data_IF_636885597640
#
_entry.id   IF_636885597640
#
_cell.length_a   1.000
_cell.length_b   1.000
_cell.length_c   1.000
_cell.angle_alpha   90.00
_cell.angle_beta   90.00
_cell.angle_gamma   90.00
#
_symmetry.space_group_name_H-M   'P 1'
#
loop_
_entity.id
_entity.type
_entity.pdbx_description
1 polymer ?
#
# COMPACT_ATOMS: atom_id res chain seq x y z
N UNK A 1 -56.04 21.69 -10.12
CA UNK A 1 -54.93 19.82 -9.90
C UNK A 1 -54.63 19.83 -10.65
N UNK A 2 -53.23 19.47 -11.15
CA UNK A 2 -52.84 18.96 -12.07
C UNK A 2 -51.32 18.46 -11.41
N UNK A 3 -51.30 17.07 -11.19
CA UNK A 3 -49.97 15.98 -10.58
C UNK A 3 -48.73 16.10 -10.98
N UNK A 4 -47.70 16.66 -10.86
CA UNK A 4 -46.39 16.58 -11.29
C UNK A 4 -45.92 15.11 -10.93
N UNK A 5 -45.37 14.39 -11.83
CA UNK A 5 -45.44 12.79 -11.49
C UNK A 5 -44.12 13.15 -11.12
N UNK A 6 -43.25 12.78 -10.12
CA UNK A 6 -42.38 12.27 -9.74
C UNK A 6 -41.38 11.53 -10.62
N UNK A 7 -40.39 11.78 -11.34
CA UNK A 7 -39.56 10.68 -11.97
C UNK A 7 -38.78 10.15 -11.00
N UNK A 8 -39.03 8.87 -11.02
CA UNK A 8 -38.10 7.82 -10.19
C UNK A 8 -36.95 7.85 -10.92
N UNK A 9 -35.38 8.44 -10.01
CA UNK A 9 -33.93 8.04 -9.57
C UNK A 9 -34.36 6.60 -9.63
N UNK A 10 -33.83 5.79 -10.64
CA UNK A 10 -32.99 4.81 -11.03
C UNK A 10 -32.22 4.80 -9.76
N UNK A 11 -31.93 3.62 -9.17
CA UNK A 11 -30.54 3.63 -8.22
C UNK A 11 -29.82 2.46 -9.05
N UNK A 12 -29.17 3.01 -10.01
CA UNK A 12 -27.88 2.09 -10.55
C UNK A 12 -26.85 2.23 -9.45
N UNK A 13 -26.95 1.13 -8.59
CA UNK A 13 -25.75 0.84 -7.53
C UNK A 13 -24.78 0.62 -8.57
N UNK A 14 -23.77 1.57 -8.79
CA UNK A 14 -22.65 1.71 -9.08
C UNK A 14 -21.64 0.87 -8.52
N UNK A 15 -21.85 -0.73 -8.34
CA UNK A 15 -20.87 -1.22 -7.70
C UNK A 15 -19.13 -0.68 -8.29
N UNK A 16 -18.65 -0.04 -7.10
CA UNK A 16 -17.15 0.30 -7.17
C UNK A 16 -16.25 -0.74 -6.81
N UNK A 17 -15.61 -1.06 -8.17
CA UNK A 17 -14.63 -2.15 -8.37
C UNK A 17 -13.86 -1.73 -6.86
N UNK A 18 -13.82 -2.36 -5.55
CA UNK A 18 -12.16 -2.18 -4.73
C UNK A 18 -11.31 -2.24 -5.17
N UNK A 19 -10.77 -0.98 -4.98
CA UNK A 19 -9.15 -1.17 -5.87
C UNK A 19 -8.44 -2.06 -4.95
N UNK A 20 -7.95 -3.34 -5.64
CA UNK A 20 -6.57 -3.96 -5.05
C UNK A 20 -5.28 -2.83 -4.96
N UNK A 21 -5.34 -2.89 -3.89
CA UNK A 21 -3.92 -1.91 -3.51
C UNK A 21 -2.55 -3.30 -4.10
N UNK A 22 -2.07 -2.70 -5.27
CA UNK A 22 -1.36 -3.20 -6.11
C UNK A 22 -0.27 -4.05 -4.79
N UNK A 23 0.24 -4.93 -4.51
CA UNK A 23 0.99 -5.47 -3.54
C UNK A 23 1.84 -5.65 -4.65
N UNK A 24 3.62 -5.15 -4.19
CA UNK A 24 4.86 -5.37 -5.32
C UNK A 24 4.49 -7.10 -5.66
N UNK A 25 4.09 -7.61 -7.01
CA UNK A 25 4.42 -8.47 -7.68
C UNK A 25 5.22 -9.13 -7.10
N UNK A 26 5.92 -10.41 -7.23
CA UNK A 26 6.92 -11.14 -6.10
C UNK A 26 8.24 -11.48 -6.24
N UNK A 27 8.49 -10.72 -8.52
CA UNK A 27 10.06 -10.47 -8.35
C UNK A 27 10.96 -9.24 -7.57
N UNK A 28 9.66 -8.38 -7.96
CA UNK A 28 9.99 -7.09 -7.18
C UNK A 28 10.21 -7.33 -5.45
N UNK A 29 9.62 -7.96 -4.70
CA UNK A 29 9.60 -8.63 -3.46
C UNK A 29 10.90 -9.16 -3.21
N UNK A 30 11.10 -10.78 -3.89
CA UNK A 30 12.27 -11.28 -4.27
C UNK A 30 13.58 -10.53 -4.26
N UNK A 31 13.79 -10.13 -5.70
CA UNK A 31 14.91 -9.43 -6.13
C UNK A 31 15.43 -7.83 -5.64
N UNK A 32 14.56 -7.86 -4.46
CA UNK A 32 14.34 -6.28 -3.54
C UNK A 32 15.77 -6.28 -2.32
N UNK A 33 16.89 -5.64 -3.10
CA UNK A 33 17.87 -5.47 -2.85
C UNK A 33 17.91 -4.60 -1.72
N UNK A 34 18.58 -4.44 -0.23
CA UNK A 34 18.96 -3.11 0.27
C UNK A 34 19.79 -2.17 -0.21
N UNK A 35 19.66 -0.76 -0.22
CA UNK A 35 20.58 0.02 -0.42
C UNK A 35 21.40 0.72 1.12
N UNK A 36 22.71 0.92 0.81
CA UNK A 36 22.92 1.62 1.97
C UNK A 36 22.87 3.66 1.34
N UNK A 37 23.14 4.35 2.30
CA UNK A 37 23.01 5.94 2.03
C UNK A 37 23.51 6.04 0.79
N UNK A 38 24.85 5.68 0.75
CA UNK A 38 25.72 6.23 -0.09
C UNK A 38 25.62 6.02 -1.77
N UNK A 39 24.65 4.61 -1.60
CA UNK A 39 24.35 4.18 -2.87
C UNK A 39 22.97 4.82 -3.40
N UNK A 40 22.33 5.49 -2.66
CA UNK A 40 21.22 5.89 -2.97
C UNK A 40 21.66 7.45 -3.43
N UNK A 41 22.58 8.31 -3.11
CA UNK A 41 23.18 9.58 -3.32
C UNK A 41 23.48 9.28 -4.67
N UNK A 42 24.41 8.54 -5.08
CA UNK A 42 25.42 8.08 -6.28
C UNK A 42 23.95 7.28 -7.54
N UNK A 43 23.58 6.24 -7.25
CA UNK A 43 22.04 6.14 -7.74
C UNK A 43 21.39 7.10 -8.87
N UNK A 44 21.32 6.97 -9.69
CA UNK A 44 20.56 7.80 -10.51
C UNK A 44 18.73 8.29 -10.20
N UNK A 45 17.98 7.22 -10.28
CA UNK A 45 17.19 7.41 -9.63
C UNK A 45 17.01 7.95 -7.80
N UNK A 46 17.66 7.51 -7.51
CA UNK A 46 17.44 7.18 -6.03
C UNK A 46 18.04 8.79 -5.56
N UNK A 47 19.17 9.45 -6.51
CA UNK A 47 18.89 10.80 -6.66
C UNK A 47 18.25 11.75 -7.22
N UNK A 48 17.76 11.54 -8.30
CA UNK A 48 16.90 11.87 -8.58
C UNK A 48 15.32 12.80 -7.86
N UNK A 49 14.91 11.31 -7.07
CA UNK A 49 14.22 10.85 -6.25
C UNK A 49 14.20 12.23 -5.10
N UNK A 50 15.54 11.63 -4.33
CA UNK A 50 15.95 12.91 -3.28
C UNK A 50 15.69 14.15 -3.67
N UNK A 51 16.59 14.37 -4.84
CA UNK A 51 16.68 16.25 -5.17
C UNK A 51 15.07 16.91 -5.25
N UNK A 52 13.96 15.65 -5.89
CA UNK A 52 12.49 16.49 -6.35
C UNK A 52 11.96 16.41 -4.90
N UNK A 53 11.73 15.20 -3.82
CA UNK A 53 11.78 15.54 -2.28
C UNK A 53 12.27 16.67 -1.70
N UNK A 54 13.63 17.35 -2.01
CA UNK A 54 14.36 17.67 -1.41
C UNK A 54 14.09 19.98 -1.52
N UNK A 55 13.37 19.60 -3.30
CA UNK A 55 12.59 20.56 -3.64
C UNK A 55 11.05 21.01 -3.35
N UNK A 56 10.45 19.47 -2.88
CA UNK A 56 8.93 20.03 -2.13
C UNK A 56 8.88 20.26 -1.04
N UNK A 57 9.95 19.81 -0.18
CA UNK A 57 9.74 19.74 1.33
C UNK A 57 11.43 19.89 1.52
N UNK A 58 11.65 21.11 1.24
CA UNK A 58 13.45 21.41 1.99
C UNK A 58 13.50 20.98 3.69
N UNK A 59 12.91 20.65 4.82
CA UNK A 59 13.26 20.50 5.62
C UNK A 59 13.44 18.87 6.01
N UNK A 60 13.07 18.20 4.67
CA UNK A 60 13.63 16.91 4.97
C UNK A 60 15.22 16.30 4.34
N UNK A 61 16.29 17.45 4.14
CA UNK A 61 16.95 17.32 3.87
C UNK A 61 18.11 17.12 5.51
N UNK A 62 17.39 17.15 6.06
CA UNK A 62 17.70 17.12 7.65
C UNK A 62 17.31 15.95 8.12
N UNK A 63 16.50 14.72 7.47
CA UNK A 63 15.73 13.90 7.41
C UNK A 63 17.22 12.88 7.41
N UNK A 64 16.87 11.62 8.27
CA UNK A 64 17.75 10.29 8.34
C UNK A 64 16.92 9.55 6.89
N UNK A 65 18.32 8.91 5.99
CA UNK A 65 17.12 7.59 5.45
C UNK A 65 17.37 6.45 6.71
N UNK A 66 16.54 6.07 6.42
CA UNK A 66 16.28 4.71 7.46
C UNK A 66 16.15 3.54 6.91
N UNK A 67 15.86 3.38 5.84
CA UNK A 67 15.49 2.69 5.02
C UNK A 67 15.61 2.97 3.62
N UNK A 68 16.36 2.06 2.40
CA UNK A 68 16.74 2.32 1.04
C UNK A 68 16.44 0.71 0.59
N UNK A 69 15.69 0.54 -0.65
CA UNK A 69 15.56 -0.74 -1.25
C UNK A 69 15.50 -0.38 -2.56
N UNK A 70 15.76 -1.08 -3.82
CA UNK A 70 15.29 -0.92 -5.16
C UNK A 70 15.28 -2.60 -5.40
N UNK A 71 14.28 -2.77 -6.60
CA UNK A 71 14.17 -3.75 -7.37
C UNK A 71 14.16 -3.39 -8.73
N UNK A 72 15.23 -4.50 -9.11
CA UNK A 72 16.39 -3.43 -10.53
C UNK A 72 15.35 -3.60 -11.52
N UNK A 73 15.40 -2.63 -12.53
CA UNK A 73 14.41 -2.28 -13.63
C UNK A 73 12.89 -1.95 -13.34
N UNK A 74 12.54 -1.94 -11.84
CA UNK A 74 10.94 -1.90 -11.10
C UNK A 74 11.12 -0.51 -10.31
N UNK A 75 11.31 -0.72 -9.16
CA UNK A 75 11.48 0.37 -8.03
C UNK A 75 12.27 0.49 -7.15
N UNK A 76 12.77 1.60 -7.00
CA UNK A 76 13.46 1.91 -5.89
C UNK A 76 12.73 2.43 -4.97
N UNK A 77 13.06 2.35 -3.38
CA UNK A 77 12.15 2.73 -2.36
C UNK A 77 12.91 3.64 -1.30
N UNK A 78 12.42 4.37 -0.92
CA UNK A 78 13.49 5.42 -0.33
C UNK A 78 12.76 5.52 1.35
N UNK A 79 12.76 5.66 2.46
CA UNK A 79 12.41 6.01 3.33
C UNK A 79 13.26 7.30 4.20
N UNK A 80 12.17 8.10 4.51
CA UNK A 80 12.97 9.20 5.51
C UNK A 80 12.39 9.51 6.91
N UNK A 81 13.09 9.93 7.96
CA UNK A 81 12.47 10.28 9.33
C UNK A 81 13.25 11.50 9.82
N UNK A 82 12.24 12.33 10.63
CA UNK A 82 12.86 13.34 11.43
C UNK A 82 13.92 13.22 12.19
N UNK A 83 14.99 13.55 12.81
CA UNK A 83 15.55 13.14 13.97
C UNK A 83 15.02 14.26 14.82
N UNK A 84 14.50 13.86 16.24
CA UNK A 84 14.89 13.99 17.12
C UNK A 84 13.50 15.38 17.66
N UNK A 85 12.23 14.91 16.47
CA UNK A 85 11.26 15.35 16.72
C UNK A 85 10.09 14.68 17.24
N UNK A 86 8.53 15.33 16.33
CA UNK A 86 7.64 14.71 15.96
C UNK A 86 7.25 13.08 15.74
N UNK A 87 8.65 12.40 14.39
CA UNK A 87 8.80 10.88 14.38
C UNK A 87 8.11 11.38 12.96
N UNK A 88 8.05 12.39 12.57
CA UNK A 88 7.91 12.60 10.57
C UNK A 88 8.49 11.81 9.88
N UNK A 89 7.70 11.19 9.03
CA UNK A 89 8.29 10.05 8.01
C UNK A 89 7.93 10.37 6.78
N UNK A 90 8.59 10.11 5.32
CA UNK A 90 8.52 10.06 3.99
C UNK A 90 8.72 9.21 3.61
N UNK A 91 7.88 8.20 2.83
CA UNK A 91 8.25 7.16 2.22
C UNK A 91 8.29 7.25 0.78
N UNK A 92 9.01 7.07 -0.43
CA UNK A 92 9.03 7.18 -1.62
C UNK A 92 9.43 5.68 -2.20
N UNK A 93 7.95 6.13 -3.24
CA UNK A 93 8.28 4.41 -4.31
C UNK A 93 8.48 5.32 -5.61
N UNK A 94 9.59 4.86 -6.19
CA UNK A 94 10.20 5.47 -7.52
C UNK A 94 10.41 4.76 -8.53
N UNK A 95 9.51 4.41 -10.10
CA UNK A 95 9.68 3.83 -10.76
C UNK A 95 10.90 3.82 -11.26
N UNK A 96 11.42 2.67 -11.47
CA UNK A 96 13.42 2.63 -11.36
C UNK A 96 13.82 2.79 -12.76
N UNK A 97 12.84 2.58 -14.35
CA UNK A 97 12.73 2.72 -15.30
C UNK A 97 12.99 3.91 -15.81
N UNK A 98 11.33 5.00 -15.61
CA UNK A 98 10.74 6.27 -15.83
C UNK A 98 11.74 6.76 -14.92
N UNK A 99 11.39 7.08 -13.96
CA UNK A 99 11.92 8.03 -12.43
C UNK A 99 10.86 8.40 -11.83
N UNK A 100 9.83 7.97 -12.39
CA UNK A 100 8.43 8.48 -12.23
C UNK A 100 8.13 7.94 -10.49
N UNK A 101 8.22 8.99 -9.22
CA UNK A 101 7.08 8.48 -8.38
C UNK A 101 5.79 8.48 -8.05
N UNK A 102 6.00 7.30 -8.17
CA UNK A 102 3.98 6.16 -8.35
C UNK A 102 3.82 6.17 -6.68
N UNK A 103 4.71 6.12 -5.93
CA UNK A 103 3.54 6.64 -4.46
C UNK A 103 4.52 7.47 -3.63
N UNK A 104 3.81 7.86 -2.66
CA UNK A 104 4.33 8.49 -1.98
C UNK A 104 3.19 8.71 -0.32
N UNK A 105 3.90 8.30 0.77
CA UNK A 105 3.40 7.86 1.79
C UNK A 105 4.29 9.37 2.91
N UNK A 106 3.30 9.91 3.36
CA UNK A 106 3.48 10.88 4.59
C UNK A 106 2.75 10.85 6.11
N UNK A 107 3.84 10.37 6.91
CA UNK A 107 3.07 10.36 8.39
C UNK A 107 3.84 11.27 9.31
N UNK A 108 2.65 11.69 10.46
CA UNK A 108 2.99 12.52 11.06
C UNK A 108 3.14 13.77 10.99
N UNK A 109 2.96 14.20 9.89
CA UNK A 109 2.90 16.15 9.81
C UNK A 109 2.00 16.71 10.48
N UNK A 110 1.46 16.34 11.20
CA UNK A 110 0.14 17.05 12.17
C UNK A 110 0.63 16.75 13.49
N UNK A 111 0.53 17.28 14.50
CA UNK A 111 0.73 16.79 15.97
C UNK A 111 0.04 16.29 16.37
N UNK A 112 0.45 15.12 16.96
CA UNK A 112 -0.35 14.20 17.92
C UNK A 112 -1.87 14.11 18.66
N UNK A 113 -1.34 15.89 18.93
CA UNK A 113 -2.76 16.26 20.17
C UNK A 113 -3.97 16.78 19.12
N UNK A 114 -3.73 17.37 17.70
CA UNK A 114 -4.58 17.28 16.53
C UNK A 114 -4.34 16.54 15.10
N UNK A 115 -4.20 14.75 14.78
CA UNK A 115 -4.00 14.08 13.91
C UNK A 115 -4.70 14.77 12.77
N UNK A 116 -4.22 14.37 11.31
CA UNK A 116 -5.36 14.50 10.69
C UNK A 116 -6.52 14.31 10.45
N UNK A 117 -6.80 13.35 10.77
CA UNK A 117 -8.45 12.87 11.10
C UNK A 117 -9.09 13.74 11.76
N UNK A 118 -8.43 14.24 12.74
CA UNK A 118 -9.35 15.35 13.35
C UNK A 118 -9.69 16.92 12.40
N UNK A 119 -8.96 17.04 11.74
CA UNK A 119 -9.45 18.55 10.42
C UNK A 119 -10.76 17.89 9.91
N UNK A 120 -11.04 19.24 9.78
CA UNK A 120 -12.26 19.19 8.48
C UNK A 120 -12.00 18.43 7.08
N UNK A 121 -12.59 17.96 6.59
CA UNK A 121 -12.52 17.80 5.37
C UNK A 121 -12.09 18.59 4.20
N UNK A 122 -12.32 19.89 4.68
CA UNK A 122 -11.86 20.96 3.68
C UNK A 122 -10.10 21.10 3.61
N UNK A 123 -9.45 21.01 5.37
CA UNK A 123 -8.12 21.08 5.77
C UNK A 123 -7.46 19.45 5.39
N UNK A 124 -8.19 19.02 5.17
CA UNK A 124 -7.61 17.65 4.77
C UNK A 124 -7.06 17.61 3.42
N UNK A 125 -8.37 18.33 2.67
CA UNK A 125 -8.18 17.99 1.02
C UNK A 125 -7.29 19.12 0.89
N UNK A 126 -7.00 20.47 1.61
CA UNK A 126 -6.31 21.38 1.41
C UNK A 126 -4.41 20.41 1.48
N UNK A 127 -4.29 19.70 2.39
CA UNK A 127 -3.44 19.15 3.09
C UNK A 127 -3.12 18.21 1.45
N UNK A 128 -3.87 17.45 0.76
CA UNK A 128 -3.72 16.40 0.50
C UNK A 128 -3.39 17.30 -1.41
N UNK A 129 -3.54 18.07 -1.35
CA UNK A 129 -3.78 18.85 -2.67
C UNK A 129 -2.32 19.29 -2.79
N UNK A 130 -1.93 20.15 -1.57
CA UNK A 130 -0.56 20.74 -1.49
C UNK A 130 0.81 19.34 -1.28
N UNK A 131 0.15 18.53 -1.10
CA UNK A 131 1.65 16.85 -1.42
C UNK A 131 1.55 16.82 -2.69
N UNK A 132 0.13 16.71 -3.45
CA UNK A 132 0.17 15.88 -4.66
C UNK A 132 0.60 17.43 -5.79
N UNK A 133 0.35 18.57 -5.59
CA UNK A 133 1.10 19.62 -6.55
C UNK A 133 2.62 19.73 -6.20
N UNK A 134 3.05 19.70 -4.88
CA UNK A 134 4.64 19.40 -4.80
C UNK A 134 5.04 18.42 -5.91
N UNK A 135 4.56 17.63 -5.39
CA UNK A 135 5.12 15.64 -5.95
C UNK A 135 4.87 15.55 -7.44
N UNK A 136 3.70 16.22 -7.58
CA UNK A 136 3.22 15.74 -9.24
C UNK A 136 2.63 16.90 -10.17
N UNK A 137 3.13 17.79 -9.41
CA UNK A 137 2.39 19.14 -9.89
C UNK A 137 1.10 19.69 -9.84
N UNK A 138 0.51 20.46 -10.80
CA UNK A 138 -0.60 21.79 -10.47
C UNK A 138 -2.06 20.74 -10.71
N UNK A 139 -2.84 20.22 -9.54
CA UNK A 139 -4.22 19.33 -9.39
C UNK A 139 -5.17 20.65 -9.95
N UNK A 140 -5.05 21.79 -10.73
CA UNK A 140 -5.92 22.67 -11.50
C UNK A 140 -6.95 22.10 -12.66
N UNK A 141 -6.54 21.01 -13.16
CA UNK A 141 -6.79 20.27 -14.04
C UNK A 141 -7.57 19.17 -13.52
N UNK A 142 -7.55 18.78 -12.62
CA UNK A 142 -8.23 17.45 -11.87
C UNK A 142 -9.10 17.97 -11.39
N UNK A 143 -10.52 17.17 -11.25
CA UNK A 143 -11.56 16.97 -10.18
C UNK A 143 -11.15 16.01 -8.96
N UNK A 144 -11.73 16.20 -8.53
CA UNK A 144 -11.73 14.76 -6.73
C UNK A 144 -13.00 14.28 -6.54
N UNK A 145 -13.25 13.63 -6.04
CA UNK A 145 -14.15 12.44 -5.32
C UNK A 145 -13.58 12.36 -4.05
N UNK A 146 -14.52 12.57 -2.97
CA UNK A 146 -13.83 12.42 -1.39
C UNK A 146 -14.77 10.98 -0.77
N UNK A 147 -14.94 10.06 -0.35
CA UNK A 147 -15.63 9.21 0.14
C UNK A 147 -14.93 8.46 1.81
N UNK A 148 -15.94 8.46 2.39
CA UNK A 148 -15.44 8.19 3.81
C UNK A 148 -15.83 6.54 3.48
N UNK A 149 -14.67 5.78 4.34
CA UNK A 149 -14.85 4.38 4.38
C UNK A 149 -15.52 3.62 5.57
N UNK A 150 -16.02 2.81 5.53
CA UNK A 150 -16.99 2.20 7.18
C UNK A 150 -15.44 1.59 7.66
N UNK A 151 -14.86 2.13 8.62
CA UNK A 151 -14.02 1.18 9.41
C UNK A 151 -14.35 1.59 11.07
N UNK A 152 -14.96 0.43 11.50
CA UNK A 152 -15.34 0.39 12.85
C UNK A 152 -14.13 1.08 13.95
N UNK A 153 -12.68 1.28 13.69
CA UNK A 153 -11.91 1.27 14.79
C UNK A 153 -11.56 2.72 13.84
N UNK A 154 -11.07 3.11 12.73
CA UNK A 154 -10.91 4.38 12.33
C UNK A 154 -11.41 5.06 11.26
N UNK A 155 -11.09 6.59 11.68
CA UNK A 155 -11.94 7.38 10.67
C UNK A 155 -10.73 7.28 8.92
N UNK A 156 -11.11 6.08 7.75
CA UNK A 156 -10.37 6.55 6.48
C UNK A 156 -11.06 7.36 5.60
N UNK A 157 -10.60 8.34 5.13
CA UNK A 157 -10.82 8.77 3.66
C UNK A 157 -10.67 8.40 2.48
N UNK A 158 -11.02 8.40 1.45
CA UNK A 158 -10.60 7.81 0.18
C UNK A 158 -10.98 8.76 -1.15
N UNK A 159 -9.49 9.63 -1.39
CA UNK A 159 -9.61 10.94 -2.38
C UNK A 159 -9.25 10.52 -3.60
N UNK A 160 -10.64 10.73 -4.91
CA UNK A 160 -9.84 10.10 -6.14
C UNK A 160 -9.93 11.67 -6.90
N UNK A 161 -8.37 11.53 -7.60
CA UNK A 161 -8.64 12.83 -8.27
C UNK A 161 -8.22 12.20 -9.86
N UNK A 162 -8.96 12.62 -10.53
CA UNK A 162 -9.55 12.49 -12.02
C UNK A 162 -9.00 13.52 -12.69
N UNK A 163 -8.53 13.34 -13.73
CA UNK A 163 -8.47 14.57 -15.05
C UNK A 163 -9.56 14.66 -15.59
N UNK A 164 -9.65 16.63 -15.78
CA UNK A 164 -10.83 16.10 -16.32
C UNK A 164 -11.19 16.27 -17.91
N UNK A 165 -12.42 15.47 -18.20
CA UNK A 165 -12.81 14.66 -19.05
C UNK A 165 -11.97 13.06 -18.74
N UNK A 166 -11.85 12.77 -18.21
CA UNK A 166 -11.36 11.36 -18.19
C UNK A 166 -12.45 10.75 -17.02
N UNK A 167 -12.38 9.03 -17.41
CA UNK A 167 -13.74 8.55 -16.41
C UNK A 167 -12.86 7.92 -15.05
N UNK A 168 -11.50 7.57 -15.44
CA UNK A 168 -10.67 7.11 -14.16
C UNK A 168 -9.98 8.10 -13.46
N UNK A 169 -10.07 7.79 -12.57
CA UNK A 169 -8.64 8.25 -11.38
C UNK A 169 -7.41 8.45 -12.06
N UNK A 170 -6.10 9.73 -11.91
CA UNK A 170 -5.09 9.54 -12.24
C UNK A 170 -4.25 9.16 -10.65
N UNK A 171 -4.47 9.48 -9.82
CA UNK A 171 -4.11 9.25 -8.14
C UNK A 171 -5.67 9.27 -7.18
N UNK A 172 -4.96 8.26 -6.42
CA UNK A 172 -6.12 7.42 -5.49
C UNK A 172 -5.27 8.26 -3.68
N UNK A 173 -5.61 8.65 -3.37
CA UNK A 173 -5.52 9.49 -1.46
C UNK A 173 -6.16 8.55 -0.36
N UNK A 174 -5.51 7.95 0.60
CA UNK A 174 -5.71 7.49 1.86
C UNK A 174 -5.32 8.40 2.76
N UNK A 175 -6.44 8.72 3.71
CA UNK A 175 -5.93 9.73 4.64
C UNK A 175 -6.75 8.99 5.77
N UNK A 176 -5.55 8.17 7.04
CA UNK A 176 -5.94 7.66 8.13
C UNK A 176 -5.28 7.66 9.22
N UNK A 177 -5.37 8.00 10.68
CA UNK A 177 -4.94 8.55 11.11
C UNK A 177 -4.39 9.47 11.26
N UNK A 178 -2.71 10.21 11.28
CA UNK A 178 -1.88 11.19 10.82
C UNK A 178 -1.19 10.65 9.58
N UNK A 179 -1.56 9.90 8.84
CA UNK A 179 -1.02 9.44 7.60
C UNK A 179 -2.05 10.25 5.83
N UNK A 180 -0.89 10.39 5.01
CA UNK A 180 -1.68 10.39 3.61
C UNK A 180 -0.75 9.87 2.90
N UNK A 181 -1.65 8.80 1.82
CA UNK A 181 -1.07 7.62 1.14
C UNK A 181 -1.32 8.06 -0.22
N UNK A 182 -0.71 8.30 -1.14
CA UNK A 182 -0.86 8.91 -2.64
C UNK A 182 -0.32 7.66 -3.29
N UNK A 183 -1.57 7.17 -4.11
CA UNK A 183 -0.83 6.26 -5.22
C UNK A 183 -0.94 7.06 -7.27
N UNK A 184 -0.29 6.66 -7.74
CA UNK A 184 -0.33 7.23 -9.44
C UNK A 184 -0.82 5.91 -9.56
N UNK A 185 -2.28 5.92 -10.06
CA UNK A 185 -2.64 4.49 -10.78
C UNK A 185 -3.23 4.79 -12.26
N UNK A 186 -2.35 5.29 -13.20
CA UNK A 186 -2.26 5.30 -14.62
C UNK A 186 -2.73 4.28 -15.69
N UNK A 187 -4.11 4.12 -15.78
CA UNK A 187 -4.94 3.50 -16.33
C UNK A 187 -5.01 1.67 -16.27
N UNK A 188 -4.87 1.10 -14.96
CA UNK A 188 -4.67 -0.30 -14.86
C UNK A 188 -6.26 -0.78 -14.65
N UNK A 189 -6.69 -1.63 -16.39
CA UNK A 189 -7.65 -2.17 -16.41
C UNK A 189 -7.72 -3.46 -15.01
N UNK A 190 -8.62 -3.61 -14.40
CA UNK A 190 -9.09 -4.56 -13.62
C UNK A 190 -8.38 -6.35 -13.58
N UNK A 191 -8.26 -6.71 -12.77
CA UNK A 191 -7.58 -7.83 -12.75
C UNK A 191 -7.80 -8.09 -11.10
N UNK A 192 -8.83 -8.04 -10.53
CA UNK A 192 -9.48 -9.23 -9.21
C UNK A 192 -10.80 -8.81 -9.21
N UNK A 193 -11.49 -9.98 -8.93
CA UNK A 193 -13.14 -10.53 -8.81
C UNK A 193 -12.49 -10.81 -7.42
N UNK A 194 -12.14 -9.99 -6.28
CA UNK A 194 -11.56 -10.46 -5.07
C UNK A 194 -12.12 -9.40 -4.25
N UNK A 195 -13.43 -9.61 -3.59
CA UNK A 195 -13.72 -8.57 -2.57
C UNK A 195 -13.09 -8.91 -0.99
N UNK A 196 -12.02 -7.55 -1.07
CA UNK A 196 -10.96 -8.26 0.39
C UNK A 196 -11.07 -6.90 1.21
N UNK A 197 -11.48 -6.39 1.78
CA UNK A 197 -11.36 -5.85 3.35
C UNK A 197 -10.01 -5.34 3.44
N UNK A 198 -10.02 -4.24 3.04
CA UNK A 198 -8.60 -3.20 3.44
C UNK A 198 -7.41 -4.00 4.33
N UNK A 199 -6.05 -3.41 4.55
CA UNK A 199 -4.96 -3.75 4.41
C UNK A 199 -4.56 -4.34 5.61
N UNK A 200 -3.82 -5.32 6.17
CA UNK A 200 -3.03 -6.06 6.82
C UNK A 200 -1.92 -5.24 7.57
N UNK A 201 -1.94 -4.84 8.65
CA UNK A 201 -1.57 -3.63 9.95
C UNK A 201 -0.25 -4.79 10.95
N UNK A 202 0.76 -4.19 10.73
CA UNK A 202 1.94 -4.05 11.22
C UNK A 202 1.92 -2.85 12.65
N UNK A 203 1.57 -3.24 13.87
CA UNK A 203 2.25 -2.14 14.69
C UNK A 203 1.09 -0.93 14.34
N UNK A 204 -0.49 -1.18 13.56
CA UNK A 204 -1.37 -0.34 13.73
C UNK A 204 -1.16 0.85 12.34
N UNK A 205 -0.13 0.23 11.85
CA UNK A 205 -0.05 0.84 10.51
C UNK A 205 0.22 0.03 9.44
N UNK A 206 -0.34 0.28 7.98
CA UNK A 206 -1.17 -0.80 6.87
C UNK A 206 0.82 -1.59 6.58
N UNK A 207 0.49 -2.73 6.61
CA UNK A 207 2.21 -3.20 5.99
C UNK A 207 1.89 -3.92 4.70
N UNK A 208 1.93 -3.20 3.87
CA UNK A 208 2.10 -3.40 2.16
C UNK A 208 2.97 -5.55 2.08
N UNK A 209 3.72 -5.38 3.02
CA UNK A 209 4.69 -6.86 2.69
C UNK A 209 4.17 -7.59 2.90
N UNK A 210 3.55 -7.93 4.89
CA UNK A 210 2.13 -8.64 4.67
C UNK A 210 0.82 -9.22 4.26
N UNK A 211 0.72 -7.63 4.19
CA UNK A 211 -0.62 -7.71 3.15
C UNK A 211 -0.46 -9.27 1.79
N UNK A 212 0.77 -8.50 1.13
CA UNK A 212 0.76 -9.02 -0.31
C UNK A 212 1.10 -11.00 -0.35
N UNK A 213 1.30 -11.19 1.30
CA UNK A 213 1.49 -12.86 1.48
C UNK A 213 0.02 -13.05 2.05
N UNK A 214 -0.55 -12.64 2.97
CA UNK A 214 -1.80 -12.90 4.14
C UNK A 214 -3.19 -12.61 3.04
N UNK A 215 -3.37 -11.92 2.24
CA UNK A 215 -4.32 -11.16 1.34
C UNK A 215 -4.65 -12.04 0.53
N UNK A 216 -4.63 -13.85 0.94
CA UNK A 216 -5.01 -14.75 -0.40
C UNK A 216 -6.43 -15.41 0.24
N UNK A 217 -7.16 -15.20 -0.44
CA UNK A 217 -8.39 -16.21 -0.67
C UNK A 217 -8.09 -17.49 -0.64
N UNK A 218 -7.10 -18.35 -0.80
CA UNK A 218 -6.60 -19.66 -0.58
C UNK A 218 -5.81 -19.72 0.42
N UNK A 219 -5.23 -18.88 1.01
CA UNK A 219 -4.91 -19.02 2.40
C UNK A 219 -6.31 -19.06 3.43
N UNK A 220 -7.17 -17.92 3.29
CA UNK A 220 -8.37 -18.19 4.28
C UNK A 220 -9.70 -19.51 3.90
N UNK A 221 -9.27 -19.89 3.02
CA UNK A 221 -9.87 -21.24 3.02
C UNK A 221 -8.98 -22.06 3.70
N UNK A 222 -7.63 -22.31 3.35
CA UNK A 222 -6.94 -23.17 4.08
C UNK A 222 -7.44 -23.42 5.79
N UNK A 223 -7.17 -21.97 6.22
CA UNK A 223 -7.70 -21.68 7.58
C UNK A 223 -9.26 -21.52 8.54
N UNK A 224 -10.16 -21.95 7.54
CA UNK A 224 -11.30 -21.79 7.63
C UNK A 224 -11.47 -20.60 8.39
N UNK A 225 -11.58 -19.45 7.86
CA UNK A 225 -11.92 -17.87 8.39
C UNK A 225 -11.73 -17.05 7.58
N UNK A 226 -12.05 -15.83 7.47
CA UNK A 226 -12.34 -14.70 6.55
C UNK A 226 -11.01 -13.75 6.78
N UNK A 227 -10.33 -12.60 6.41
CA UNK A 227 -9.46 -11.94 6.10
C UNK A 227 -9.82 -10.95 7.56
N UNK A 228 -11.24 -10.56 7.79
CA UNK A 228 -11.12 -10.12 9.42
C UNK A 228 -10.95 -10.66 9.97
N UNK A 229 -10.93 -11.96 10.82
CA UNK A 229 -10.77 -12.58 11.22
C UNK A 229 -9.52 -12.97 11.53
N UNK A 230 -8.74 -12.90 10.96
CA UNK A 230 -7.32 -13.23 10.71
C UNK A 230 -6.53 -12.42 11.52
N UNK A 231 -6.92 -11.06 10.88
CA UNK A 231 -6.21 -9.42 11.06
C UNK A 231 -6.99 -9.23 12.99
N UNK A 232 -7.58 -9.84 13.12
CA UNK A 232 -8.21 -9.76 14.61
C UNK A 232 -7.21 -10.85 15.96
N UNK A 233 -7.25 -11.57 14.73
CA UNK A 233 -6.44 -12.70 15.93
C UNK A 233 -4.55 -12.37 15.50
N UNK A 234 -4.61 -11.51 14.41
CA UNK A 234 -3.09 -11.33 14.24
C UNK A 234 -3.23 -9.77 15.31
N UNK A 235 -3.65 -9.16 15.67
CA UNK A 235 -3.65 -7.56 16.42
C UNK A 235 -4.25 -8.29 17.68
N UNK A 236 -3.95 -9.66 18.27
CA UNK A 236 -4.73 -9.93 19.65
C UNK A 236 -3.21 -10.34 19.75
N UNK A 237 -1.89 -10.22 18.56
CA UNK A 237 -0.62 -10.90 18.96
C UNK A 237 -0.28 -11.76 18.75
N UNK A 238 -0.84 -13.09 18.09
CA UNK A 238 -0.53 -14.47 17.74
C UNK A 238 -0.10 -14.37 16.21
N UNK A 239 0.58 -15.42 15.77
CA UNK A 239 1.28 -15.44 14.58
C UNK A 239 0.51 -16.04 14.16
N UNK A 240 0.81 -16.31 12.53
CA UNK A 240 -0.27 -17.06 11.31
C UNK A 240 0.20 -18.59 12.05
N UNK A 241 1.06 -19.00 12.25
CA UNK A 241 1.64 -20.14 12.13
C UNK A 241 0.76 -20.68 13.65
N UNK A 242 0.41 -19.81 14.77
CA UNK A 242 -0.11 -20.27 15.64
C UNK A 242 -1.34 -20.28 15.64
N UNK A 243 -2.04 -19.48 14.78
CA UNK A 243 -3.25 -19.39 14.50
C UNK A 243 -3.69 -20.69 13.45
N UNK A 244 -2.68 -20.89 12.51
CA UNK A 244 -2.90 -21.98 11.89
C UNK A 244 -3.29 -23.34 12.44
N UNK A 245 -2.02 -23.64 13.62
CA UNK A 245 -1.54 -24.53 14.34
C UNK A 245 -3.29 -24.97 15.41
N UNK A 246 -3.89 -24.02 15.65
CA UNK A 246 -5.22 -23.94 16.35
C UNK A 246 -6.08 -24.15 15.37
N UNK A 247 -5.95 -24.20 14.29
CA UNK A 247 -7.06 -25.10 13.25
C UNK A 247 -6.73 -26.42 12.53
N UNK A 248 -5.90 -26.86 13.40
CA UNK A 248 -4.79 -28.10 12.89
C UNK A 248 -4.26 -28.29 11.41
N UNK A 249 -4.10 -27.14 11.08
CA UNK A 249 -3.20 -27.16 9.67
C UNK A 249 -1.71 -26.57 9.95
N UNK A 250 -0.45 -27.40 9.27
CA UNK A 250 0.61 -27.46 9.61
C UNK A 250 1.13 -26.04 9.46
N UNK A 251 2.26 -26.00 10.09
CA UNK A 251 3.63 -24.53 8.88
C UNK A 251 3.64 -24.72 7.80
N UNK A 252 4.28 -25.90 7.18
CA UNK A 252 4.83 -26.68 5.67
C UNK A 252 3.39 -25.96 4.83
N UNK A 253 2.10 -26.68 5.20
CA UNK A 253 0.66 -26.19 4.69
C UNK A 253 0.20 -24.63 4.50
N UNK A 254 0.62 -24.27 5.23
CA UNK A 254 0.67 -22.68 4.87
C UNK A 254 1.42 -22.50 4.16
N UNK A 255 2.87 -22.43 4.72
CA UNK A 255 4.16 -21.88 3.19
C UNK A 255 3.78 -22.06 2.19
N UNK A 256 3.07 -23.70 1.92
CA UNK A 256 3.27 -23.97 0.71
C UNK A 256 1.80 -23.16 -0.20
N UNK A 257 0.69 -23.17 0.83
CA UNK A 257 -0.13 -22.37 -0.06
C UNK A 257 -0.03 -20.64 -0.64
N UNK A 258 0.69 -20.48 0.52
CA UNK A 258 1.46 -18.85 0.18
C UNK A 258 2.24 -19.37 -0.78
N UNK A 259 3.18 -19.63 -0.45
CA UNK A 259 4.70 -19.59 -1.78
C UNK A 259 3.76 -20.16 -3.17
N UNK A 260 2.58 -21.38 -3.08
CA UNK A 260 2.03 -21.42 -4.57
C UNK A 260 1.16 -20.29 -5.22
N UNK A 261 0.41 -19.73 -4.37
CA UNK A 261 -0.25 -18.19 -4.56
C UNK A 261 0.57 -17.27 -5.24
N UNK A 262 1.47 -17.33 -4.67
CA UNK A 262 2.75 -16.21 -4.96
C UNK A 262 2.89 -16.14 -6.67
N UNK A 263 3.57 -17.49 -6.65
CA UNK A 263 4.16 -18.27 -8.01
C UNK A 263 3.08 -17.67 -9.12
N UNK A 264 2.26 -18.67 -8.53
CA UNK A 264 0.90 -18.58 -9.99
C UNK A 264 0.39 -17.32 -10.30
N UNK A 265 0.50 -16.00 -9.44
CA UNK A 265 0.03 -14.68 -9.54
C UNK A 265 1.50 -14.37 -10.32
N UNK A 266 2.83 -14.37 -10.33
CA UNK A 266 3.98 -14.44 -11.26
C UNK A 266 3.68 -14.87 -12.28
N UNK A 267 3.44 -16.46 -12.65
CA UNK A 267 3.36 -16.71 -13.90
C UNK A 267 1.95 -15.79 -14.79
N UNK A 268 1.07 -15.68 -13.94
CA UNK A 268 -0.20 -14.86 -14.80
C UNK A 268 0.09 -13.70 -15.45
N UNK A 269 0.76 -12.96 -14.68
CA UNK A 269 1.34 -11.98 -15.25
C UNK A 269 2.28 -11.89 -15.96
N UNK A 270 3.30 -12.57 -16.22
CA UNK A 270 4.15 -12.91 -17.19
C UNK A 270 3.31 -13.25 -18.25
N UNK A 271 2.80 -13.82 -18.14
CA UNK A 271 2.04 -14.32 -19.50
C UNK A 271 1.03 -13.75 -20.03
N UNK A 272 0.64 -12.46 -19.42
CA UNK A 272 -0.10 -11.51 -19.55
C UNK A 272 0.46 -10.20 -19.88
N UNK A 273 2.35 -10.30 -20.13
CA UNK A 273 2.92 -8.99 -20.31
C UNK A 273 2.93 -7.81 -19.16
N UNK A 274 2.04 -8.27 -18.22
CA UNK A 274 1.69 -6.79 -16.88
C UNK A 274 3.37 -7.01 -16.04
N UNK A 275 4.36 -7.59 -16.17
CA UNK A 275 5.90 -7.95 -15.49
C UNK A 275 6.61 -8.66 -16.15
N UNK A 276 7.81 -8.13 -15.83
CA UNK A 276 9.01 -8.35 -16.85
C UNK A 276 9.22 -9.99 -16.80
N UNK A 277 9.31 -10.54 -17.69
CA UNK A 277 9.93 -12.45 -17.50
C UNK A 277 10.82 -12.60 -16.59
N UNK A 278 10.66 -13.49 -15.63
CA UNK A 278 11.71 -13.39 -14.84
C UNK A 278 13.13 -14.41 -15.13
N UNK A 279 12.55 -15.89 -16.46
CA UNK A 279 13.61 -16.44 -16.68
C UNK A 279 13.68 -17.39 -15.61
N UNK A 280 13.06 -17.36 -14.64
CA UNK A 280 13.35 -18.23 -13.32
C UNK A 280 12.42 -19.79 -13.78
N UNK A 281 12.79 -20.84 -13.14
CA UNK A 281 12.21 -21.95 -12.77
C UNK A 281 11.19 -21.70 -12.09
N UNK A 282 9.90 -22.70 -12.03
CA UNK A 282 8.62 -22.59 -10.45
C UNK A 282 9.58 -22.89 -9.54
N UNK A 283 10.54 -23.90 -9.13
CA UNK A 283 11.12 -24.05 -7.94
C UNK A 283 12.30 -23.34 -7.21
N UNK A 284 12.96 -22.87 -8.44
CA UNK A 284 13.55 -21.32 -7.92
C UNK A 284 12.87 -20.73 -7.32
N UNK A 285 11.32 -20.11 -7.93
CA UNK A 285 10.60 -19.20 -6.83
C UNK A 285 10.24 -19.12 -5.45
N UNK A 286 10.00 -21.14 -5.66
CA UNK A 286 9.18 -21.17 -4.74
C UNK A 286 10.74 -21.52 -3.57
N UNK A 287 12.01 -21.62 -4.05
CA UNK A 287 13.07 -21.79 -2.58
C UNK A 287 13.31 -20.32 -2.48
N UNK A 288 13.23 -19.13 -3.33
CA UNK A 288 13.12 -17.87 -3.20
C UNK A 288 12.51 -16.87 -2.77
N UNK A 289 11.02 -17.76 -2.08
CA UNK A 289 9.93 -16.87 -1.57
C UNK A 289 10.17 -17.40 -0.19
N UNK A 290 10.32 -19.10 0.13
CA UNK A 290 10.33 -19.54 1.32
C UNK A 290 10.65 -18.77 2.76
N UNK A 291 11.59 -18.45 2.17
CA UNK A 291 12.24 -17.15 3.70
C UNK A 291 11.49 -15.53 4.11
N UNK A 292 10.92 -15.42 2.80
CA UNK A 292 9.92 -14.23 2.95
C UNK A 292 8.73 -14.71 3.59
N UNK A 293 7.96 -15.96 3.02
CA UNK A 293 6.70 -16.05 3.45
C UNK A 293 6.89 -16.59 5.31
N UNK A 294 7.95 -17.15 5.68
CA UNK A 294 8.69 -17.86 7.02
C UNK A 294 8.90 -15.95 7.50
N UNK A 295 9.19 -14.84 7.28
CA UNK A 295 8.96 -13.79 7.78
C UNK A 295 7.66 -13.30 8.29
N UNK A 296 6.76 -13.03 7.54
CA UNK A 296 5.74 -12.71 7.56
C UNK A 296 4.71 -13.74 8.39
N UNK A 297 4.61 -14.84 8.32
CA UNK A 297 3.88 -15.79 8.80
C UNK A 297 4.36 -16.38 10.48
N UNK A 298 5.48 -16.24 10.78
CA UNK A 298 6.25 -16.01 12.32
C UNK A 298 6.36 -14.90 12.74
N UNK A 299 5.56 -13.31 12.17
CA UNK A 299 5.72 -12.22 12.63
C UNK A 299 4.43 -12.14 14.19
N UNK A 300 5.35 -11.75 15.16
CA UNK A 300 4.03 -11.36 15.73
C UNK A 300 4.20 -9.86 16.37
N UNK A 301 2.67 -9.14 16.19
CA UNK A 301 2.65 -7.97 16.86
C UNK A 301 3.20 -7.79 18.22
N UNK A 302 4.09 -7.04 18.07
CA UNK A 302 4.42 -6.70 20.44
C UNK A 302 3.37 -5.86 20.37
N UNK A 303 2.48 -7.22 21.60
CA UNK A 303 1.61 -5.73 22.40
C UNK A 303 2.50 -4.99 23.66
N UNK A 304 2.25 -3.81 23.56
CA UNK A 304 2.97 -3.36 24.83
C UNK A 304 2.31 -3.54 25.88
N UNK A 305 3.48 -4.22 26.71
CA UNK A 305 3.03 -4.85 28.03
C UNK A 305 3.22 -3.46 28.78
N UNK A 306 1.16 -3.40 28.96
CA UNK A 306 0.64 -2.11 29.98
C UNK A 306 1.96 -2.19 31.45
N UNK A 307 3.24 -1.42 31.37
CA UNK A 307 4.05 -0.81 32.41
C UNK A 307 3.92 0.26 32.11
#
# INVERSE_FOLDING_TARGET
MKKRLIAGIVTTAILIPTAAFAAPPLIEMLTRTPMTIEQVKTDEVGKATLEKLYRAFPETKSYEIIEASNVQGVQTSIILQEKGGTGKKITLHTNSMTGEIEHVIQENWEPKEKPLTALTDQDIKSKVDDLLNKMYGSMEEHEFAMEKMENPDQKTLMLNYTQKGSETPLYQVFVQGNSISVSLIKGVTSSSNNTVEGFFSTNGKPDYFADAYLNDDKLFALLNMSATELKQELAKGKSVVEIAAAKHVSREQVIDVIAKTQVDLQMQGEANCDVPNSNHSNEQMLKAIEPKVLQVIEYKTDTPAKK
#
